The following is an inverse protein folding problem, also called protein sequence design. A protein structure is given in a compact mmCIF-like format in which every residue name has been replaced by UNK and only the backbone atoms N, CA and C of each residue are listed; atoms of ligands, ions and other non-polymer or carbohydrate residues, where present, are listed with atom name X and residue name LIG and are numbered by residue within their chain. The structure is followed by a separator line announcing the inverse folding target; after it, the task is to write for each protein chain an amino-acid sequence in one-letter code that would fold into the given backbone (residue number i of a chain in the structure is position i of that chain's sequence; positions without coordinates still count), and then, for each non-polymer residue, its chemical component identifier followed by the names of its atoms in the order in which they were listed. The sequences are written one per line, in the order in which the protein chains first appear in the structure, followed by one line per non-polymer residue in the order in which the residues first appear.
data_IF_808920648860
#
_entry.id   IF_808920648860
#
_cell.length_a   1.000
_cell.length_b   1.000
_cell.length_c   1.000
_cell.angle_alpha   90.00
_cell.angle_beta   90.00
_cell.angle_gamma   90.00
#
_symmetry.space_group_name_H-M   'P 1'
#
loop_
_entity.id
_entity.type
_entity.pdbx_description
1 polymer ?
#
# COMPACT_ATOMS: atom_id res chain seq x y z
N UNK A 1 -31.63 -33.57 -8.88
CA UNK A 1 -30.44 -33.53 -8.23
C UNK A 1 -30.12 -31.97 -7.69
N UNK A 2 -30.53 -31.88 -6.66
CA UNK A 2 -29.61 -30.63 -6.00
C UNK A 2 -28.30 -30.28 -5.75
N UNK A 3 -27.56 -29.95 -6.54
CA UNK A 3 -26.05 -29.49 -6.00
C UNK A 3 -26.14 -28.78 -5.40
N UNK A 4 -25.78 -29.32 -4.17
CA UNK A 4 -25.44 -28.52 -2.61
C UNK A 4 -24.36 -27.42 -3.52
N UNK A 5 -24.33 -26.12 -3.97
CA UNK A 5 -22.79 -25.82 -3.71
C UNK A 5 -22.74 -25.23 -2.01
N UNK A 6 -22.51 -26.14 -1.45
CA UNK A 6 -21.24 -25.47 -0.18
C UNK A 6 -20.47 -25.07 -0.62
N UNK A 7 -20.35 -23.23 -0.71
CA UNK A 7 -19.49 -22.54 -0.10
C UNK A 7 -18.63 -22.92 0.58
N UNK A 8 -17.35 -23.98 1.12
CA UNK A 8 -16.31 -24.20 1.78
C UNK A 8 -15.98 -22.66 2.47
N UNK A 9 -16.68 -22.26 3.43
CA UNK A 9 -16.20 -21.28 4.49
C UNK A 9 -14.71 -21.86 4.34
N UNK A 10 -14.03 -20.31 3.48
CA UNK A 10 -12.56 -20.76 3.42
C UNK A 10 -11.79 -20.74 5.02
N UNK A 11 -11.32 -21.55 5.76
CA UNK A 11 -10.97 -21.93 7.07
C UNK A 11 -9.80 -20.92 7.52
N UNK A 12 -10.08 -20.37 8.54
CA UNK A 12 -8.73 -19.35 8.90
C UNK A 12 -7.74 -19.91 9.52
N UNK A 13 -6.74 -20.27 9.28
CA UNK A 13 -5.64 -20.69 9.75
C UNK A 13 -4.77 -19.21 10.08
N UNK A 14 -5.04 -18.67 10.47
CA UNK A 14 -4.03 -17.38 10.50
C UNK A 14 -3.39 -16.92 9.79
N UNK A 15 -2.57 -16.19 10.00
CA UNK A 15 -1.85 -15.59 9.30
C UNK A 15 -0.44 -16.05 7.99
N UNK A 16 -1.16 -16.04 7.13
CA UNK A 16 -0.49 -17.00 5.27
C UNK A 16 0.35 -16.07 4.62
N UNK A 17 1.36 -16.47 4.14
CA UNK A 17 1.79 -16.01 3.29
C UNK A 17 0.29 -15.80 2.00
N UNK A 18 0.74 -14.23 1.53
CA UNK A 18 -0.35 -14.24 0.59
C UNK A 18 0.01 -12.39 -0.20
N UNK A 19 -0.10 -12.63 -1.38
CA UNK A 19 0.31 -11.40 -2.70
C UNK A 19 -0.39 -10.41 -2.34
N UNK A 20 0.50 -9.24 -2.26
CA UNK A 20 -0.03 -7.59 -2.10
C UNK A 20 -0.07 -6.99 -3.25
N UNK A 21 -0.54 -6.38 -3.85
CA UNK A 21 -0.12 -5.34 -4.86
C UNK A 21 -0.61 -3.92 -4.13
N UNK A 22 0.48 -3.24 -3.93
CA UNK A 22 0.57 -1.96 -2.79
C UNK A 22 0.50 -0.79 -3.71
N UNK A 23 1.11 -0.83 -5.30
CA UNK A 23 1.05 0.36 -6.11
C UNK A 23 0.75 0.26 -7.68
N UNK A 24 -0.66 0.25 -7.54
CA UNK A 24 -1.43 -0.07 -9.00
C UNK A 24 -2.45 1.24 -9.35
N UNK A 25 -1.52 1.93 -10.30
CA UNK A 25 -2.63 2.66 -10.77
C UNK A 25 -3.60 2.23 -11.53
N UNK A 26 -4.66 3.05 -12.31
CA UNK A 26 -5.81 2.39 -12.86
C UNK A 26 -6.01 3.45 -14.21
N UNK A 27 -7.00 2.77 -14.87
CA UNK A 27 -6.85 4.17 -16.35
C UNK A 27 -7.61 5.35 -15.56
N UNK A 28 -7.42 6.60 -16.29
CA UNK A 28 -7.70 7.55 -15.96
C UNK A 28 -6.74 8.40 -14.86
N UNK A 29 -5.70 7.54 -14.20
CA UNK A 29 -4.82 8.19 -12.97
C UNK A 29 -4.16 9.27 -13.91
N UNK A 30 -3.90 10.19 -12.89
CA UNK A 30 -3.58 11.91 -13.10
C UNK A 30 -2.69 12.45 -13.50
N UNK A 31 -1.76 11.27 -13.87
CA UNK A 31 0.01 11.32 -14.09
C UNK A 31 0.30 9.86 -15.17
N UNK A 32 0.85 10.25 -16.52
CA UNK A 32 1.52 9.22 -17.29
C UNK A 32 0.23 7.95 -17.71
N UNK A 33 -1.16 8.32 -17.42
CA UNK A 33 -1.70 7.08 -18.21
C UNK A 33 -1.72 7.01 -19.37
N UNK A 34 -1.16 5.40 -19.67
CA UNK A 34 -0.99 4.38 -21.31
C UNK A 34 -2.12 3.45 -20.86
N UNK A 35 -3.04 3.31 -20.42
CA UNK A 35 -4.25 2.30 -20.41
C UNK A 35 -5.05 2.36 -22.00
N UNK A 36 -5.02 1.51 -22.42
CA UNK A 36 -5.37 1.53 -23.55
C UNK A 36 -6.94 1.28 -23.90
N UNK A 37 -7.58 2.58 -25.04
CA UNK A 37 -9.26 1.88 -25.52
C UNK A 37 -9.43 3.10 -26.13
N UNK A 38 -10.95 3.31 -27.30
CA UNK A 38 -11.26 3.84 -27.96
C UNK A 38 -12.42 4.68 -27.55
N UNK A 39 -12.83 4.02 -26.15
CA UNK A 39 -13.96 5.13 -24.79
C UNK A 39 -13.40 4.81 -23.70
N UNK A 40 -13.86 5.57 -23.00
CA UNK A 40 -14.04 5.85 -21.46
C UNK A 40 -13.97 4.26 -20.64
N UNK A 41 -15.39 3.88 -21.66
CA UNK A 41 -15.90 2.37 -20.96
C UNK A 41 -14.96 0.93 -21.55
N UNK A 42 -14.14 1.21 -22.82
CA UNK A 42 -13.32 0.49 -23.04
C UNK A 42 -11.94 0.04 -22.45
N UNK A 43 -11.71 1.49 -22.04
CA UNK A 43 -10.83 2.04 -21.48
C UNK A 43 -10.83 0.76 -20.06
N UNK A 44 -11.70 0.95 -19.24
CA UNK A 44 -11.63 0.42 -17.92
C UNK A 44 -12.08 -1.02 -18.20
N UNK A 45 -13.15 -1.26 -19.44
CA UNK A 45 -13.27 -3.13 -19.91
C UNK A 45 -11.61 -3.83 -19.58
N UNK A 46 -10.66 -3.03 -20.80
CA UNK A 46 -9.57 -3.47 -21.22
C UNK A 46 -8.63 -3.76 -19.65
N UNK A 47 -8.81 -2.56 -18.78
CA UNK A 47 -8.27 -2.67 -17.47
C UNK A 47 -8.25 -4.18 -16.21
N UNK A 48 -10.55 -4.51 -16.53
CA UNK A 48 -10.51 -5.21 -15.38
C UNK A 48 -10.45 -6.70 -16.28
N UNK A 49 -10.43 -6.66 -17.76
CA UNK A 49 -9.80 -7.84 -18.16
C UNK A 49 -8.26 -8.30 -18.14
N UNK A 50 -7.51 -7.52 -18.25
CA UNK A 50 -6.18 -7.70 -17.85
C UNK A 50 -5.89 -8.03 -16.58
N UNK A 51 -6.36 -7.78 -15.29
CA UNK A 51 -6.72 -7.93 -14.10
C UNK A 51 -7.18 -10.06 -14.13
N UNK A 52 -8.24 -9.58 -14.51
CA UNK A 52 -8.76 -10.88 -14.83
C UNK A 52 -8.48 -12.35 -15.48
N UNK A 53 -7.43 -11.40 -16.97
CA UNK A 53 -6.32 -13.00 -17.26
C UNK A 53 -5.55 -13.36 -16.29
N UNK A 54 -5.15 -11.96 -16.05
CA UNK A 54 -3.79 -12.14 -14.76
C UNK A 54 -3.78 -13.57 -13.94
N UNK A 55 -4.94 -13.00 -12.94
CA UNK A 55 -5.83 -13.75 -11.60
C UNK A 55 -5.71 -15.07 -12.17
N UNK A 56 -6.68 -15.29 -13.33
CA UNK A 56 -7.03 -16.31 -14.14
C UNK A 56 -8.14 -17.49 -12.72
N UNK A 57 -7.99 -18.82 -12.66
CA UNK A 57 -8.94 -19.51 -11.92
C UNK A 57 -8.84 -18.87 -10.36
N UNK A 58 -7.45 -18.38 -9.79
CA UNK A 58 -7.06 -17.82 -8.44
C UNK A 58 -6.59 -19.24 -7.83
N UNK A 59 -6.03 -20.37 -8.89
CA UNK A 59 -5.14 -21.21 -7.89
C UNK A 59 -3.69 -21.27 -7.86
N UNK A 60 -3.05 -20.33 -9.05
CA UNK A 60 -1.76 -20.01 -8.60
C UNK A 60 -1.35 -18.86 -7.54
N UNK A 61 -0.60 -19.47 -6.71
CA UNK A 61 0.00 -18.82 -5.71
C UNK A 61 0.43 -17.66 -6.26
N UNK A 62 1.13 -17.65 -7.29
CA UNK A 62 2.19 -16.64 -7.88
C UNK A 62 1.14 -15.51 -8.37
N UNK A 63 0.09 -16.16 -9.30
CA UNK A 63 -1.04 -15.11 -9.92
C UNK A 63 -2.39 -14.68 -9.03
N UNK A 64 -2.17 -15.50 -7.74
CA UNK A 64 -3.48 -14.77 -6.85
C UNK A 64 -3.16 -13.58 -6.32
N UNK A 65 -4.18 -12.53 -6.59
CA UNK A 65 -3.99 -11.40 -5.16
C UNK A 65 -5.02 -11.29 -4.33
N UNK A 66 -4.40 -11.10 -3.12
CA UNK A 66 -5.30 -11.03 -1.90
C UNK A 66 -5.74 -9.51 -1.50
N UNK A 67 -4.72 -8.63 -1.97
CA UNK A 67 -4.72 -7.49 -1.42
C UNK A 67 -5.05 -6.22 -2.37
N UNK A 68 -5.45 -5.32 -2.85
CA UNK A 68 -5.03 -3.74 -3.69
C UNK A 68 -4.81 -2.71 -3.43
N UNK A 69 -3.50 -2.08 -2.87
CA UNK A 69 -3.63 -0.59 -3.36
C UNK A 69 -4.01 0.58 -4.47
N UNK A 70 -5.16 0.85 -4.62
CA UNK A 70 -5.60 1.67 -5.61
C UNK A 70 -5.13 2.89 -5.66
N UNK A 71 -3.87 3.39 -6.42
CA UNK A 71 -2.90 4.97 -6.55
C UNK A 71 -3.51 5.75 -7.42
N UNK A 72 -3.29 6.74 -6.49
CA UNK A 72 -3.86 8.00 -7.39
C UNK A 72 -3.04 8.71 -7.66
N UNK A 73 -2.69 10.45 -7.96
CA UNK A 73 -1.84 11.35 -7.12
C UNK A 73 -3.17 12.51 -6.84
N UNK A 74 -2.98 12.48 -5.24
CA UNK A 74 -3.98 13.83 -4.74
C UNK A 74 -5.31 12.97 -4.71
N UNK A 75 -5.31 12.21 -5.32
CA UNK A 75 -7.09 11.69 -5.42
C UNK A 75 -7.06 10.21 -4.71
N UNK A 76 -8.67 9.68 -4.45
CA UNK A 76 -8.72 8.56 -4.32
C UNK A 76 -10.43 8.63 -5.30
N UNK A 77 -10.50 9.11 -6.22
CA UNK A 77 -11.64 9.07 -7.78
C UNK A 77 -11.54 7.79 -7.99
N UNK A 78 -10.64 7.15 -8.38
CA UNK A 78 -10.46 5.69 -9.05
C UNK A 78 -10.81 4.82 -8.02
N UNK A 79 -10.21 4.71 -6.78
CA UNK A 79 -10.80 4.05 -5.97
C UNK A 79 -11.97 3.58 -5.39
N UNK A 80 -12.53 4.59 -5.16
CA UNK A 80 -13.81 4.86 -5.41
C UNK A 80 -14.39 4.16 -6.50
N UNK A 81 -14.59 4.17 -7.65
CA UNK A 81 -15.41 3.85 -9.07
C UNK A 81 -14.67 2.60 -8.84
N UNK A 82 -13.37 1.88 -8.80
CA UNK A 82 -12.83 0.40 -8.26
C UNK A 82 -14.17 -0.25 -7.30
N UNK A 83 -14.37 -0.04 -6.63
CA UNK A 83 -14.64 0.08 -5.42
C UNK A 83 -16.67 -0.29 -5.94
N UNK A 84 -17.03 0.75 -6.56
CA UNK A 84 -18.24 0.92 -7.22
C UNK A 84 -18.73 -0.32 -8.16
N UNK A 85 -17.74 -0.56 -9.07
CA UNK A 85 -17.58 -1.37 -10.00
C UNK A 85 -17.94 -2.38 -9.69
N UNK A 86 -17.55 -3.25 -8.68
CA UNK A 86 -17.51 -4.59 -7.94
C UNK A 86 -17.05 -5.61 -9.39
N UNK A 87 -16.07 -5.42 -10.07
CA UNK A 87 -15.73 -6.37 -10.88
C UNK A 87 -14.36 -6.74 -10.41
N UNK A 88 -13.79 -7.00 -9.48
CA UNK A 88 -12.42 -7.17 -9.15
C UNK A 88 -12.85 -8.92 -8.63
N UNK A 89 -11.58 -9.90 -9.09
CA UNK A 89 -11.89 -11.04 -8.92
C UNK A 89 -12.05 -11.34 -7.25
N UNK A 90 -12.79 -12.46 -6.79
CA UNK A 90 -13.11 -13.20 -5.73
C UNK A 90 -11.43 -13.61 -5.02
N UNK A 91 -10.91 -13.50 -5.31
CA UNK A 91 -9.42 -13.80 -4.58
C UNK A 91 -9.04 -12.78 -3.88
N UNK A 92 -9.35 -11.01 -4.63
CA UNK A 92 -9.25 -9.71 -3.89
C UNK A 92 -9.83 -9.65 -2.99
N UNK A 93 -9.67 -9.80 -1.52
CA UNK A 93 -10.43 -9.58 -0.29
C UNK A 93 -10.13 -8.37 0.39
N UNK A 94 -9.16 -7.33 -0.15
CA UNK A 94 -9.28 -5.72 0.54
C UNK A 94 -8.87 -5.34 -0.94
N UNK A 95 -9.27 -3.67 -1.16
CA UNK A 95 -9.41 -2.61 -1.57
C UNK A 95 -8.67 -1.38 -0.49
N UNK A 96 -7.90 -0.52 -0.63
CA UNK A 96 -7.98 0.31 0.00
C UNK A 96 -7.24 1.49 -1.06
N UNK A 97 -7.71 2.84 -1.09
CA UNK A 97 -6.87 4.00 -1.41
C UNK A 97 -5.49 4.39 -1.02
N UNK A 98 -4.89 4.46 -2.00
CA UNK A 98 -3.09 4.78 -1.74
C UNK A 98 -3.03 6.23 -2.57
N UNK A 99 -3.04 7.29 -2.21
CA UNK A 99 -2.82 8.45 -2.27
C UNK A 99 -1.33 9.05 -2.43
N UNK A 100 -0.70 9.18 -3.61
CA UNK A 100 0.40 9.25 -3.89
C UNK A 100 0.76 11.31 -3.89
N UNK A 101 1.88 11.45 -2.41
CA UNK A 101 2.23 12.72 -2.88
C UNK A 101 3.67 12.65 -3.48
N UNK A 102 3.64 14.78 -3.75
CA UNK A 102 5.22 14.83 -4.25
C UNK A 102 5.46 15.57 -2.83
N UNK A 103 6.54 15.74 -2.59
CA UNK A 103 7.06 16.66 -1.31
C UNK A 103 8.27 16.99 -1.51
N UNK A 104 8.46 17.99 -0.94
CA UNK A 104 9.90 18.46 -0.17
C UNK A 104 10.68 18.01 0.31
N UNK A 105 12.51 18.04 0.49
CA UNK A 105 13.02 18.66 -0.76
C UNK A 105 12.88 18.08 -2.07
N UNK A 106 13.32 19.19 -2.91
CA UNK A 106 13.51 18.82 -4.64
C UNK A 106 14.97 18.73 -4.79
N UNK A 107 15.20 17.27 -5.88
CA UNK A 107 16.97 17.09 -6.05
C UNK A 107 16.60 17.42 -7.76
N UNK A 108 17.35 18.08 -8.20
CA UNK A 108 17.27 18.06 -9.34
C UNK A 108 15.99 18.55 -9.96
N UNK A 109 15.08 18.00 -10.76
CA UNK A 109 14.06 18.29 -11.34
C UNK A 109 12.73 17.07 -10.58
N UNK A 110 13.08 16.45 -9.59
CA UNK A 110 11.99 15.52 -9.03
C UNK A 110 11.99 15.31 -7.19
N UNK A 111 10.76 15.88 -7.09
CA UNK A 111 10.63 16.20 -5.49
C UNK A 111 10.42 14.47 -4.96
N UNK A 112 10.23 13.98 -3.83
CA UNK A 112 10.09 12.35 -3.10
C UNK A 112 8.51 12.48 -3.01
N UNK A 113 8.21 10.64 -3.84
CA UNK A 113 7.67 10.55 -3.84
C UNK A 113 7.17 9.86 -2.28
N UNK A 114 5.70 9.99 -1.49
CA UNK A 114 5.43 9.64 -0.21
C UNK A 114 3.51 9.20 -0.62
N UNK A 115 3.58 8.26 -0.30
CA UNK A 115 2.22 7.60 -0.58
C UNK A 115 1.44 7.73 1.24
N UNK A 116 0.26 7.30 1.13
CA UNK A 116 -0.62 7.53 2.45
C UNK A 116 -1.71 6.67 2.01
N UNK A 117 -1.61 5.25 2.49
CA UNK A 117 -2.40 3.89 2.37
C UNK A 117 -3.50 4.36 3.68
N UNK A 118 -4.42 4.50 3.32
CA UNK A 118 -5.66 4.72 4.30
C UNK A 118 -6.54 3.36 3.98
N UNK A 119 -6.97 3.47 5.74
CA UNK A 119 -8.48 2.25 5.99
C UNK A 119 -9.44 2.63 5.07
N UNK A 120 -9.67 1.36 4.44
CA UNK A 120 -11.62 1.54 3.56
C UNK A 120 -12.23 2.28 5.01
N UNK A 121 -12.12 2.13 5.93
CA UNK A 121 -13.29 2.54 6.84
C UNK A 121 -13.28 4.30 6.96
N UNK A 122 -11.99 5.13 6.53
CA UNK A 122 -12.08 6.51 6.73
C UNK A 122 -12.21 7.48 5.23
N UNK A 123 -12.93 6.82 4.11
CA UNK A 123 -12.74 6.91 3.09
C UNK A 123 -13.63 8.04 2.80
N UNK A 124 -14.62 8.26 3.66
CA UNK A 124 -15.56 9.31 3.41
C UNK A 124 -15.30 10.33 4.02
N UNK A 125 -14.56 10.67 5.25
CA UNK A 125 -13.49 11.83 6.23
C UNK A 125 -12.30 12.34 5.34
N UNK A 126 -11.52 11.74 4.15
CA UNK A 126 -10.60 12.05 3.74
C UNK A 126 -10.45 13.30 2.87
N UNK A 127 -11.78 13.62 2.08
CA UNK A 127 -11.90 15.30 1.97
C UNK A 127 -11.71 16.55 2.69
N UNK A 128 -12.31 16.35 3.76
CA UNK A 128 -12.56 17.01 4.90
C UNK A 128 -11.10 16.88 5.59
N UNK A 129 -10.99 16.03 6.17
CA UNK A 129 -9.89 15.91 7.42
C UNK A 129 -8.35 15.49 6.92
N UNK A 130 -8.01 15.25 5.15
CA UNK A 130 -6.75 14.86 4.53
C UNK A 130 -6.72 15.95 3.32
N UNK A 131 -7.28 15.83 2.17
CA UNK A 131 -7.09 17.13 1.10
C UNK A 131 -7.08 18.19 1.43
N UNK A 132 -8.54 18.82 2.82
CA UNK A 132 -7.93 20.15 2.80
C UNK A 132 -7.65 20.71 3.89
N UNK A 133 -6.80 19.94 4.36
CA UNK A 133 -5.87 20.19 5.23
C UNK A 133 -4.17 20.20 4.72
N UNK A 134 -3.99 19.19 3.69
CA UNK A 134 -2.76 19.43 2.83
C UNK A 134 -3.03 21.06 2.22
N UNK A 135 -2.06 21.50 2.90
CA UNK A 135 -1.70 23.23 2.46
C UNK A 135 -0.16 23.35 1.41
N UNK A 136 -0.72 23.98 0.24
CA UNK A 136 0.70 24.72 -0.84
C UNK A 136 0.68 26.10 -0.85
N UNK A 137 1.37 26.90 -0.74
CA UNK A 137 1.43 28.00 -0.90
C UNK A 137 2.14 28.35 -2.01
N UNK A 138 1.26 29.13 -3.19
CA UNK A 138 2.28 29.64 -4.38
C UNK A 138 1.49 31.17 -4.11
N UNK A 139 2.63 32.03 -5.09
CA UNK A 139 2.58 33.61 -4.99
C UNK A 139 1.58 34.16 -3.67
N UNK A 140 2.04 33.67 -2.55
CA UNK A 140 0.85 34.09 -1.83
C UNK A 140 -0.08 33.90 -1.56
N UNK A 141 -0.62 33.00 -2.03
CA UNK A 141 -2.25 32.20 -2.08
C UNK A 141 -2.08 31.01 -1.58
N UNK A 142 -2.81 30.66 -0.52
CA UNK A 142 -2.90 29.30 -0.13
C UNK A 142 -3.92 28.59 -0.80
N UNK A 143 -3.70 27.33 -1.12
CA UNK A 143 -4.20 26.24 -1.72
C UNK A 143 -4.24 25.05 -0.72
N UNK A 144 -4.96 24.27 -0.72
CA UNK A 144 -5.33 22.97 -0.72
C UNK A 144 -5.43 21.38 -1.69
N UNK A 145 -5.45 20.51 -1.25
CA UNK A 145 -5.07 19.46 -2.22
C UNK A 145 -6.85 19.08 -2.90
N UNK A 146 -7.39 19.50 -2.54
CA UNK A 146 -9.33 19.17 -3.04
C UNK A 146 -9.53 20.01 -4.65
N UNK A 147 -9.98 19.24 -5.09
CA UNK A 147 -10.17 19.38 -6.56
C UNK A 147 -10.55 20.42 -7.38
N UNK A 148 -11.61 21.47 -6.07
CA UNK A 148 -11.44 23.43 -6.51
C UNK A 148 -10.68 23.68 -6.66
N UNK A 149 -9.63 23.47 -5.38
CA UNK A 149 -8.34 24.40 -4.90
C UNK A 149 -7.13 23.48 -6.26
N UNK A 150 -6.96 22.77 -6.69
CA UNK A 150 -6.25 22.46 -7.36
C UNK A 150 -6.80 22.52 -9.04
N UNK A 151 -7.62 23.59 -8.87
CA UNK A 151 -8.36 23.56 -10.56
C UNK A 151 -8.11 25.52 -10.17
N UNK A 152 -7.97 26.16 -9.27
CA UNK A 152 -7.92 27.21 -8.88
C UNK A 152 -6.50 27.31 -9.09
N UNK A 153 -5.62 26.36 -8.41
CA UNK A 153 -4.43 27.03 -8.62
C UNK A 153 -3.88 26.67 -10.43
N UNK A 154 -4.43 25.98 -10.95
CA UNK A 154 -3.85 26.00 -12.61
C UNK A 154 -4.33 27.39 -12.89
N UNK A 155 -5.56 27.44 -12.79
CA UNK A 155 -5.87 28.85 -13.35
C UNK A 155 -5.21 29.86 -13.01
N UNK A 156 -4.81 30.01 -11.75
CA UNK A 156 -4.05 31.23 -11.31
C UNK A 156 -1.90 31.01 -11.56
N UNK A 157 -1.67 29.35 -11.73
CA UNK A 157 -0.01 29.08 -12.31
C UNK A 157 -0.21 29.66 -13.81
N UNK A 158 -1.13 29.82 -14.50
CA UNK A 158 -0.97 29.94 -16.30
C UNK A 158 -1.47 31.25 -16.03
N UNK A 159 -2.01 31.84 -15.04
CA UNK A 159 -2.86 33.18 -15.32
C UNK A 159 -4.03 33.09 -16.60
N UNK A 160 -4.49 32.15 -16.72
CA UNK A 160 -5.40 32.30 -17.68
C UNK A 160 -6.58 31.47 -17.33
N UNK A 161 -7.74 32.47 -17.30
CA UNK A 161 -8.89 31.74 -16.37
C UNK A 161 -9.86 31.05 -17.40
N UNK A 162 -9.45 31.07 -18.90
CA UNK A 162 -10.45 30.57 -19.87
C UNK A 162 -10.04 28.81 -20.02
N UNK A 163 -9.25 28.54 -19.54
CA UNK A 163 -9.40 27.11 -19.36
C UNK A 163 -10.21 26.10 -18.62
N UNK A 164 -10.48 25.01 -18.94
CA UNK A 164 -11.18 23.91 -18.86
C UNK A 164 -10.87 23.67 -17.96
N UNK A 165 -11.65 23.41 -16.57
CA UNK A 165 -11.64 22.96 -15.43
C UNK A 165 -10.67 21.44 -14.96
N UNK A 166 -10.37 20.58 -16.50
CA UNK A 166 -9.66 19.45 -16.73
C UNK A 166 -8.93 19.74 -16.38
N UNK A 167 -7.93 20.89 -18.18
CA UNK A 167 -6.77 21.30 -18.43
C UNK A 167 -6.25 21.76 -16.74
N UNK A 168 -6.91 22.98 -16.20
CA UNK A 168 -6.85 23.70 -15.20
C UNK A 168 -6.36 22.62 -13.71
N UNK A 169 -7.33 21.57 -13.96
CA UNK A 169 -6.74 20.28 -12.82
C UNK A 169 -5.52 20.08 -13.23
N UNK A 170 -4.99 19.42 -14.16
CA UNK A 170 -4.08 18.83 -14.95
C UNK A 170 -2.63 19.63 -14.54
N UNK A 171 -3.04 21.29 -14.68
CA UNK A 171 -1.78 22.19 -14.51
C UNK A 171 -1.72 22.31 -12.79
N UNK A 172 -2.54 22.20 -11.76
CA UNK A 172 -2.68 22.01 -10.52
C UNK A 172 -2.08 21.27 -9.41
N UNK A 173 -2.53 20.09 -10.08
CA UNK A 173 -2.02 18.66 -9.90
C UNK A 173 -0.34 18.47 -10.34
N UNK A 174 0.00 19.40 -11.34
CA UNK A 174 1.61 19.06 -11.63
C UNK A 174 2.48 20.17 -10.83
N UNK A 175 1.79 21.02 -10.55
CA UNK A 175 2.48 22.14 -9.41
C UNK A 175 2.34 22.00 -8.34
N UNK A 176 1.23 21.37 -7.71
CA UNK A 176 1.10 20.81 -6.62
C UNK A 176 2.29 19.95 -5.71
N UNK A 177 2.86 20.49 -4.46
CA UNK A 177 4.29 20.07 -3.57
C UNK A 177 3.73 19.90 -2.20
N UNK A 178 3.84 18.94 -1.51
CA UNK A 178 3.76 19.49 -0.09
C UNK A 178 5.02 19.60 0.78
N UNK A 179 5.03 20.07 1.50
CA UNK A 179 6.16 20.02 2.66
C UNK A 179 6.12 19.25 3.93
N UNK A 180 7.19 18.01 4.70
CA UNK A 180 6.95 17.22 5.33
C UNK A 180 6.49 18.39 6.53
N UNK A 181 6.52 19.64 7.10
CA UNK A 181 6.09 20.23 8.06
C UNK A 181 4.14 20.25 7.53
N UNK A 182 3.85 20.23 6.57
CA UNK A 182 2.51 20.10 6.53
C UNK A 182 1.70 18.78 6.00
N UNK A 183 2.67 17.94 6.03
CA UNK A 183 2.16 15.94 6.03
C UNK A 183 1.83 16.05 7.52
N UNK A 184 3.34 16.54 8.35
CA UNK A 184 3.33 15.96 9.82
C UNK A 184 2.02 16.64 10.68
N UNK A 185 1.84 17.90 10.27
CA UNK A 185 1.06 18.80 10.71
C UNK A 185 -0.55 18.00 10.81
N UNK A 186 -1.06 17.89 9.33
CA UNK A 186 -2.22 16.85 9.06
C UNK A 186 -2.28 15.90 9.97
N UNK A 187 -1.34 15.31 10.32
CA UNK A 187 -1.91 14.04 11.49
C UNK A 187 -1.66 14.63 12.56
N UNK A 188 -0.54 15.20 12.88
CA UNK A 188 -0.42 15.96 14.46
C UNK A 188 -1.88 16.04 15.26
N UNK A 189 -2.10 17.08 14.13
CA UNK A 189 -3.87 17.26 14.62
C UNK A 189 -4.84 16.64 14.05
N UNK A 190 -5.08 15.18 12.96
CA UNK A 190 -5.46 14.42 13.71
C UNK A 190 -5.31 12.99 13.63
N UNK A 191 -4.99 13.07 14.97
CA UNK A 191 -4.40 11.75 15.85
C UNK A 191 -5.23 10.25 15.05
N UNK A 192 -6.55 10.49 15.27
CA UNK A 192 -7.35 9.17 14.49
C UNK A 192 -7.52 8.96 12.96
N UNK A 193 -6.92 9.55 12.49
CA UNK A 193 -6.84 10.00 10.73
C UNK A 193 -5.28 9.43 10.62
N UNK A 194 -4.49 9.68 11.31
CA UNK A 194 -3.03 8.30 11.54
C UNK A 194 -2.85 7.40 11.93
N UNK A 195 -3.83 6.81 13.19
CA UNK A 195 -4.47 5.27 13.13
C UNK A 195 -4.71 4.90 12.10
N UNK A 196 -5.81 5.25 11.33
CA UNK A 196 -6.26 4.71 10.24
C UNK A 196 -5.76 5.11 8.76
N UNK A 197 -4.15 5.10 9.13
CA UNK A 197 -3.10 5.93 7.79
C UNK A 197 -2.03 5.16 7.91
N UNK A 198 -1.28 4.37 6.73
CA UNK A 198 0.70 3.99 6.95
C UNK A 198 0.75 4.99 5.94
N UNK A 199 2.29 5.58 6.33
CA UNK A 199 2.57 6.56 5.35
C UNK A 199 4.15 6.00 4.68
N UNK A 200 3.94 5.81 3.80
CA UNK A 200 4.98 5.32 2.95
C UNK A 200 6.27 6.10 1.97
N UNK A 201 7.31 6.21 2.24
CA UNK A 201 8.47 6.92 1.08
C UNK A 201 8.68 6.18 0.58
N UNK A 202 8.84 6.25 -0.74
CA UNK A 202 9.90 5.82 -1.68
C UNK A 202 11.17 6.06 -1.77
N UNK A 203 12.21 5.08 -1.20
CA UNK A 203 13.63 4.92 -1.01
C UNK A 203 14.59 4.88 -2.71
N UNK A 204 13.96 4.01 -4.06
CA UNK A 204 14.64 3.94 -5.05
C UNK A 204 13.35 4.42 -6.30
N UNK A 205 14.50 4.93 -7.41
CA UNK A 205 13.77 5.04 -8.92
C UNK A 205 12.93 3.65 -9.34
N UNK A 206 13.08 2.62 -8.77
CA UNK A 206 12.47 1.80 -9.02
C UNK A 206 10.87 1.91 -8.70
N UNK A 207 10.55 2.96 -7.74
CA UNK A 207 8.93 2.54 -7.25
C UNK A 207 8.44 3.44 -7.67
N UNK A 208 8.97 4.22 -8.67
CA UNK A 208 8.37 5.80 -8.82
C UNK A 208 9.15 6.75 -9.64
N UNK A 209 9.10 7.86 -9.86
CA UNK A 209 9.84 9.17 -10.68
C UNK A 209 11.15 9.35 -9.66
N UNK A 210 10.93 9.12 -8.15
CA UNK A 210 12.05 9.35 -6.78
C UNK A 210 11.54 9.13 -6.11
N UNK A 211 13.11 8.26 -5.56
CA UNK A 211 12.99 8.26 -3.81
C UNK A 211 14.02 8.54 -3.13
N UNK A 212 13.35 8.83 -1.73
CA UNK A 212 14.50 9.13 -0.71
C UNK A 212 15.98 9.17 -1.15
N UNK A 213 16.27 7.73 -1.73
CA UNK A 213 17.72 7.60 -1.70
C UNK A 213 18.46 8.17 -3.13
N UNK A 214 17.73 8.61 -4.18
CA UNK A 214 17.99 9.20 -5.76
C UNK A 214 18.46 10.20 -5.42
N UNK A 215 18.16 11.07 -3.99
CA UNK A 215 18.50 12.81 -3.48
C UNK A 215 19.80 12.31 -2.84
N UNK A 216 20.73 11.41 -3.00
CA UNK A 216 21.70 11.24 -2.26
C UNK A 216 23.24 12.54 -2.49
N UNK A 217 22.84 12.90 -3.75
CA UNK A 217 23.52 13.73 -4.13
C UNK A 217 23.14 14.97 -3.29
N UNK A 218 22.12 15.65 -3.17
CA UNK A 218 21.22 16.74 -2.27
C UNK A 218 22.15 16.32 -0.75
N UNK A 219 21.99 14.95 -0.20
CA UNK A 219 22.81 14.83 0.92
C UNK A 219 23.77 14.36 1.15
N UNK A 220 24.47 14.89 0.04
CA UNK A 220 26.43 14.66 0.25
C UNK A 220 26.96 15.95 0.56
N UNK A 221 26.62 17.07 0.53
CA UNK A 221 26.77 18.72 0.43
C UNK A 221 27.26 18.76 2.15
N UNK A 222 26.48 19.59 2.88
CA UNK A 222 26.76 19.68 4.33
C UNK A 222 26.08 18.69 5.28
N UNK A 223 26.56 18.01 5.54
CA UNK A 223 26.46 16.44 5.77
C UNK A 223 25.32 16.37 7.31
N UNK A 224 25.44 17.34 7.76
CA UNK A 224 25.12 17.52 9.51
C UNK A 224 23.10 18.14 8.82
N UNK A 225 22.69 18.91 8.46
CA UNK A 225 21.75 19.46 7.87
C UNK A 225 20.55 18.59 6.82
N UNK A 226 21.49 17.86 6.04
CA UNK A 226 20.61 17.16 4.94
C UNK A 226 20.35 15.82 5.64
N UNK A 227 21.27 15.16 6.67
CA UNK A 227 21.08 14.12 7.31
C UNK A 227 19.43 14.16 8.26
N UNK A 228 19.87 15.28 8.73
CA UNK A 228 18.39 15.76 9.96
C UNK A 228 17.36 15.87 9.23
N UNK A 229 16.78 16.26 7.49
CA UNK A 229 16.16 16.65 7.31
C UNK A 229 15.30 14.95 6.74
N UNK A 230 16.28 14.16 6.11
CA UNK A 230 16.25 12.32 6.26
C UNK A 230 15.65 11.80 6.98
N UNK A 231 16.03 11.77 8.29
CA UNK A 231 16.12 11.36 9.44
C UNK A 231 14.55 11.59 9.50
N UNK A 232 14.23 13.12 9.60
CA UNK A 232 12.79 12.89 9.62
C UNK A 232 11.81 12.65 8.78
N UNK A 233 11.97 12.59 7.77
CA UNK A 233 11.25 11.74 6.16
C UNK A 233 11.07 10.27 6.85
N UNK A 234 12.10 9.57 7.17
CA UNK A 234 11.78 8.63 7.40
C UNK A 234 11.13 7.83 9.07
N UNK A 235 11.26 9.12 10.12
CA UNK A 235 10.76 9.02 11.33
C UNK A 235 9.37 9.16 10.95
N UNK A 236 8.74 10.52 10.32
CA UNK A 236 7.50 10.49 9.57
C UNK A 236 7.09 9.33 8.64
N UNK A 237 7.54 8.54 8.14
CA UNK A 237 7.07 7.22 7.51
C UNK A 237 7.02 6.18 8.38
N UNK A 238 5.87 4.95 8.12
CA UNK A 238 5.45 3.59 8.51
C UNK A 238 6.55 2.70 8.40
N UNK A 239 6.45 3.12 6.28
CA UNK A 239 6.99 1.70 5.32
C UNK A 239 7.91 2.34 5.22
N UNK A 240 8.82 2.00 3.44
CA UNK A 240 9.65 2.45 2.20
C UNK A 240 9.18 1.37 1.24
N UNK A 241 8.76 2.47 0.06
CA UNK A 241 8.68 1.66 -1.31
C UNK A 241 9.95 1.28 -1.85
N UNK A 242 10.50 0.55 -2.00
CA UNK A 242 11.48 -0.49 -2.32
C UNK A 242 11.91 -2.09 -1.92
N UNK A 243 11.91 -2.62 -3.93
CA UNK A 243 12.30 -3.38 -4.03
C UNK A 243 13.56 -4.24 -4.04
N UNK A 244 14.73 -3.13 -3.57
CA UNK A 244 15.97 -3.69 -3.37
C UNK A 244 16.33 -4.09 -2.84
N UNK A 245 17.51 -5.67 -2.75
CA UNK A 245 17.56 -6.37 -1.00
C UNK A 245 18.86 -5.53 -0.73
N UNK A 246 19.52 -4.33 -0.64
CA UNK A 246 20.44 -3.47 0.17
C UNK A 246 19.81 -2.63 0.81
N UNK A 247 18.70 -2.53 0.21
CA UNK A 247 17.42 -1.22 1.44
C UNK A 247 16.91 -2.13 1.90
N UNK A 248 16.33 -3.02 1.44
CA UNK A 248 15.54 -4.37 2.66
C UNK A 248 16.47 -4.82 4.01
N UNK A 249 17.60 -5.19 3.59
CA UNK A 249 18.61 -5.59 4.66
C UNK A 249 18.78 -4.49 5.44
N UNK A 250 19.39 -3.35 4.83
CA UNK A 250 19.15 -1.76 5.70
C UNK A 250 18.52 -1.37 6.76
N UNK A 251 17.21 -1.49 6.13
CA UNK A 251 15.75 -1.22 7.20
C UNK A 251 15.32 -1.82 8.28
N UNK A 252 16.05 -3.40 7.89
CA UNK A 252 15.83 -4.70 9.16
C UNK A 252 17.01 -4.74 9.65
N UNK A 253 18.07 -3.68 9.81
CA UNK A 253 19.40 -3.76 10.77
C UNK A 253 20.04 -4.70 10.37
N UNK A 254 20.10 -5.19 9.18
CA UNK A 254 20.88 -6.50 8.99
C UNK A 254 22.22 -5.97 7.71
N UNK A 255 22.43 -4.89 7.46
CA UNK A 255 23.02 -3.88 5.99
C UNK A 255 24.42 -3.19 7.14
N UNK A 256 24.94 -2.14 6.80
CA UNK A 256 25.99 -1.60 8.04
C UNK A 256 25.80 -1.18 9.19
N UNK A 257 24.50 -0.42 9.86
CA UNK A 257 24.07 0.04 10.84
C UNK A 257 23.01 -1.13 11.56
N UNK A 258 23.87 -1.25 12.66
CA UNK A 258 23.02 -1.90 13.61
C UNK A 258 21.43 -1.75 13.85
N UNK A 259 21.09 -2.42 14.09
CA UNK A 259 18.96 -2.38 14.68
C UNK A 259 19.00 -1.39 15.50
N UNK A 260 19.57 -1.16 16.07
CA UNK A 260 19.53 0.15 17.10
C UNK A 260 19.86 1.64 16.43
N UNK A 261 20.83 1.78 15.61
CA UNK A 261 21.47 2.78 15.06
C UNK A 261 19.83 2.87 13.61
N UNK A 262 19.36 2.41 13.01
CA UNK A 262 18.10 1.84 12.23
C UNK A 262 17.00 2.88 12.91
N UNK A 263 16.81 1.95 14.38
CA UNK A 263 15.81 2.49 14.93
C UNK A 263 15.93 4.02 15.45
N UNK A 264 17.57 4.55 15.89
CA UNK A 264 17.65 5.98 15.85
C UNK A 264 17.44 6.61 14.78
N UNK A 265 18.15 6.22 13.91
CA UNK A 265 17.79 7.56 12.30
C UNK A 265 16.37 7.24 11.82
N UNK A 266 15.73 6.35 11.52
CA UNK A 266 14.13 6.54 11.39
C UNK A 266 13.01 5.66 12.26
N UNK A 267 13.06 6.08 13.61
CA UNK A 267 12.37 5.62 14.59
C UNK A 267 11.80 4.29 15.08
N UNK A 268 11.74 3.52 14.08
CA UNK A 268 12.19 2.11 14.29
C UNK A 268 12.45 1.08 13.07
N UNK A 269 12.31 0.09 12.96
CA UNK A 269 12.85 -1.13 11.78
C UNK A 269 11.41 -0.80 10.50
N UNK A 270 11.72 -0.71 9.45
CA UNK A 270 10.51 -0.21 8.46
C UNK A 270 10.51 -1.54 7.50
N UNK A 271 9.21 -1.95 7.49
CA UNK A 271 9.24 -3.31 5.96
C UNK A 271 9.58 -2.37 4.71
N UNK A 272 9.69 -3.01 3.81
CA UNK A 272 10.16 -2.44 2.27
C UNK A 272 8.98 -3.26 1.96
N UNK A 273 8.05 -2.80 1.29
CA UNK A 273 6.93 -3.12 0.78
C UNK A 273 6.94 -2.66 -0.92
N UNK A 274 6.47 -3.12 -1.82
CA UNK A 274 6.37 -2.88 -3.25
C UNK A 274 5.10 -3.15 -4.40
N UNK A 275 5.31 -2.73 -5.27
CA UNK A 275 3.84 -2.76 -6.33
C UNK A 275 4.76 -2.69 -7.81
N UNK A 276 3.62 -2.99 -8.57
CA UNK A 276 3.50 -3.29 -10.11
C UNK A 276 4.15 -1.81 -10.78
N UNK A 277 3.93 -0.32 -10.03
CA UNK A 277 3.71 0.66 -10.65
C UNK A 277 3.18 1.15 -12.23
N UNK A 278 1.94 0.03 -11.68
CA UNK A 278 1.84 -0.02 -13.48
C UNK A 278 0.66 1.23 -14.13
N UNK A 279 0.45 1.73 -15.09
CA UNK A 279 -0.04 2.80 -16.11
C UNK A 279 0.00 2.28 -16.93
N UNK A 280 -0.24 1.22 -17.98
CA UNK A 280 -0.44 0.24 -18.85
C UNK A 280 -1.02 -1.29 -18.46
N UNK A 281 -1.75 -1.89 -19.29
CA UNK A 281 -2.54 -2.87 -19.22
C UNK A 281 -1.67 -4.19 -19.03
N UNK A 282 -0.35 -3.82 -19.97
CA UNK A 282 0.93 -4.76 -20.10
C UNK A 282 1.22 -5.18 -18.45
N UNK A 283 1.40 -4.07 -17.83
CA UNK A 283 1.94 -3.71 -16.29
C UNK A 283 1.43 -3.97 -15.30
N UNK A 284 -0.14 -4.44 -15.71
CA UNK A 284 -0.80 -4.80 -13.87
C UNK A 284 -0.44 -5.83 -13.71
N UNK A 285 -0.27 -6.06 -12.67
CA UNK A 285 0.71 -6.72 -11.71
C UNK A 285 1.81 -7.37 -12.09
N UNK A 286 2.63 -6.98 -12.26
CA UNK A 286 4.20 -7.11 -13.19
C UNK A 286 4.94 -6.25 -12.82
N UNK A 287 5.58 -6.41 -11.60
CA UNK A 287 6.57 -5.53 -11.19
C UNK A 287 7.80 -5.97 -11.73
N UNK A 288 8.71 -4.79 -11.68
CA UNK A 288 10.27 -5.05 -12.33
C UNK A 288 10.71 -6.70 -11.50
N UNK A 289 11.76 -7.11 -12.17
CA UNK A 289 11.94 -8.58 -11.94
C UNK A 289 11.49 -9.59 -11.64
N UNK A 290 10.36 -9.44 -11.63
CA UNK A 290 8.82 -10.14 -10.95
C UNK A 290 9.19 -10.35 -9.53
N UNK A 291 9.71 -9.08 -8.92
CA UNK A 291 9.42 -8.62 -7.50
C UNK A 291 8.23 -8.59 -6.62
N UNK A 292 7.76 -9.96 -6.41
CA UNK A 292 5.98 -9.75 -5.59
C UNK A 292 6.29 -9.24 -4.23
N UNK A 293 5.64 -8.62 -3.98
CA UNK A 293 5.12 -8.26 -2.27
C UNK A 293 4.49 -9.42 -1.82
N UNK A 294 5.21 -10.19 -0.76
CA UNK A 294 4.50 -11.09 -0.21
C UNK A 294 4.21 -10.79 1.27
N UNK A 295 3.00 -10.52 1.92
CA UNK A 295 2.90 -10.44 3.26
C UNK A 295 2.08 -11.42 4.30
N UNK A 296 2.62 -11.87 5.17
CA UNK A 296 1.83 -13.11 5.81
C UNK A 296 0.79 -12.49 6.94
N UNK A 297 -0.32 -12.14 6.76
CA UNK A 297 -0.74 -11.48 7.44
C UNK A 297 -2.65 -11.78 6.89
N UNK A 298 -3.43 -11.62 7.32
CA UNK A 298 -4.57 -11.65 6.80
C UNK A 298 -5.37 -10.26 6.00
N UNK A 299 -5.89 -10.48 4.48
CA UNK A 299 -5.76 -8.87 3.49
C UNK A 299 -7.20 -8.12 4.51
N UNK A 300 -6.70 -7.78 5.39
CA UNK A 300 -7.55 -6.42 6.25
C UNK A 300 -6.23 -5.76 6.47
N UNK A 301 -6.67 -4.04 6.50
CA UNK A 301 -5.93 -3.07 6.85
C UNK A 301 -5.22 -3.09 7.76
N UNK A 302 -5.51 -3.89 9.56
CA UNK A 302 -5.20 -4.12 10.67
C UNK A 302 -3.91 -5.07 10.52
N UNK A 303 -4.46 -6.01 9.37
CA UNK A 303 -3.27 -6.89 9.32
C UNK A 303 -2.54 -6.52 8.13
N UNK A 304 -2.62 -5.28 7.25
CA UNK A 304 -1.25 -4.66 7.00
C UNK A 304 -0.65 -3.76 8.27
N UNK A 305 -1.16 -3.30 8.84
CA UNK A 305 -0.20 -2.54 10.48
C UNK A 305 0.41 -3.77 10.93
N UNK A 306 0.11 -5.10 10.81
CA UNK A 306 1.01 -5.94 11.80
C UNK A 306 2.13 -5.87 11.03
N UNK A 307 2.31 -5.67 9.80
CA UNK A 307 4.26 -5.82 9.53
C UNK A 307 4.76 -4.77 10.20
N UNK A 308 4.21 -3.74 10.58
CA UNK A 308 4.89 -2.76 11.34
C UNK A 308 6.12 -3.17 12.87
N UNK A 309 5.18 -4.18 13.25
CA UNK A 309 5.90 -4.58 14.26
C UNK A 309 6.54 -5.78 14.42
N UNK A 310 6.74 -6.86 12.92
CA UNK A 310 7.74 -7.97 12.65
C UNK A 310 7.81 -7.76 11.31
N UNK A 311 8.65 -6.59 11.06
CA UNK A 311 8.70 -6.51 9.26
C UNK A 311 9.90 -7.66 8.64
N UNK A 312 10.49 -8.55 9.56
CA UNK A 312 11.59 -9.24 9.08
C UNK A 312 10.62 -10.63 8.80
N UNK A 313 9.89 -10.60 9.70
CA UNK A 313 9.20 -12.34 9.74
C UNK A 313 8.18 -12.18 9.11
N UNK A 314 7.38 -11.08 8.59
CA UNK A 314 5.77 -10.79 7.63
C UNK A 314 6.35 -10.60 6.36
N UNK A 315 7.10 -9.59 6.11
CA UNK A 315 7.35 -9.08 4.51
C UNK A 315 8.66 -10.25 3.81
N UNK A 316 8.07 -10.32 2.68
CA UNK A 316 9.20 -10.74 1.49
C UNK A 316 8.98 -10.24 0.30
N UNK A 317 9.98 -9.86 -0.17
CA UNK A 317 9.81 -9.45 -1.76
C UNK A 317 10.79 -10.72 -2.44
N UNK A 318 9.79 -11.16 -3.04
CA UNK A 318 10.59 -12.28 -4.15
C UNK A 318 9.62 -12.74 -5.13
N UNK A 319 10.39 -13.08 -6.70
CA UNK A 319 9.97 -13.84 -7.39
C UNK A 319 9.34 -14.98 -7.06
N UNK A 320 9.33 -16.19 -6.01
CA UNK A 320 8.17 -16.91 -5.55
C UNK A 320 7.69 -16.76 -4.62
N UNK A 321 7.10 -17.75 -4.28
CA UNK A 321 6.26 -17.82 -2.93
C UNK A 321 7.23 -17.92 -1.79
N UNK A 322 6.95 -17.09 -0.49
CA UNK A 322 8.26 -17.78 0.60
C UNK A 322 7.83 -19.18 0.59
N UNK A 323 8.75 -19.76 1.36
CA UNK A 323 9.03 -21.46 1.82
C UNK A 323 7.89 -21.16 3.20
N UNK A 324 6.90 -22.43 2.41
CA UNK A 324 6.04 -22.77 3.97
C UNK A 324 7.14 -24.18 4.65
N UNK A 325 6.81 -24.60 5.48
CA UNK A 325 6.90 -25.47 6.31
C UNK A 325 6.60 -27.05 5.36
N UNK A 326 7.79 -27.82 5.52
CA UNK A 326 7.23 -29.14 5.27
C UNK A 326 5.98 -29.64 5.54
N UNK A 327 4.67 -29.90 5.16
CA UNK A 327 3.49 -30.54 5.53
C UNK A 327 4.01 -31.67 6.67
N UNK A 328 4.94 -32.53 6.60
CA UNK A 328 5.35 -33.34 7.69
C UNK A 328 5.88 -32.82 9.06
N UNK A 329 6.10 -31.79 9.13
CA UNK A 329 6.41 -30.90 10.21
C UNK A 329 5.28 -29.97 10.80
N UNK A 330 4.32 -30.18 9.79
CA UNK A 330 2.68 -29.51 10.44
C UNK A 330 1.69 -29.92 11.14
N UNK A 331 1.08 -29.91 11.96
CA UNK A 331 -0.29 -30.39 12.19
C UNK A 331 -1.31 -29.44 11.56
N UNK A 332 -1.95 -30.00 10.56
CA UNK A 332 -2.76 -29.22 9.69
C UNK A 332 -3.84 -29.10 10.43
N UNK A 333 -4.58 -30.21 10.75
CA UNK A 333 -5.73 -30.07 11.76
C UNK A 333 -5.96 -31.08 12.74
N UNK A 334 -7.10 -30.68 13.55
CA UNK A 334 -7.54 -31.86 14.28
C UNK A 334 -9.02 -32.21 14.35
N UNK A 335 -9.25 -33.39 14.14
CA UNK A 335 -10.95 -33.56 13.77
C UNK A 335 -11.00 -34.58 15.24
N UNK A 336 -12.10 -34.10 15.49
CA UNK A 336 -12.73 -34.60 17.38
C UNK A 336 -13.85 -35.39 16.77
N UNK A 337 -14.33 -36.83 16.43
CA UNK A 337 -15.06 -37.55 16.61
C UNK A 337 -15.86 -38.25 17.60
N UNK A 338 -17.09 -38.27 17.71
CA UNK A 338 -17.90 -39.38 18.59
C UNK A 338 -17.65 -38.85 20.15
N UNK A 339 -17.06 -37.51 20.30
CA UNK A 339 -17.52 -36.72 21.70
C UNK A 339 -19.12 -35.30 21.85
N UNK A 340 -19.74 -35.87 22.50
CA UNK A 340 -20.72 -34.71 22.53
C UNK A 340 -20.25 -33.11 23.11
N UNK A 341 -18.98 -33.31 23.71
CA UNK A 341 -18.38 -32.02 24.10
C UNK A 341 -18.30 -31.05 23.10
N UNK A 342 -17.60 -31.68 21.78
CA UNK A 342 -16.86 -30.75 21.48
C UNK A 342 -17.91 -31.07 19.35
N UNK A 343 -18.01 -29.62 18.93
CA UNK A 343 -18.44 -29.71 17.87
C UNK A 343 -18.07 -30.59 16.48
N UNK A 344 -18.29 -31.18 15.67
CA UNK A 344 -17.71 -32.58 14.77
C UNK A 344 -16.39 -31.54 13.87
N UNK A 345 -16.78 -30.79 13.48
CA UNK A 345 -16.09 -29.54 12.31
C UNK A 345 -14.77 -29.62 13.18
N UNK A 346 -13.81 -29.46 12.10
CA UNK A 346 -12.33 -29.81 12.13
C UNK A 346 -11.72 -28.13 12.57
N UNK A 347 -10.93 -28.47 13.37
CA UNK A 347 -9.41 -27.34 13.87
C UNK A 347 -8.76 -27.13 12.63
N UNK A 348 -8.33 -26.21 12.40
CA UNK A 348 -7.09 -25.67 11.48
C UNK A 348 -6.21 -25.18 12.46
N UNK A 349 -4.62 -25.05 12.16
CA UNK A 349 -3.62 -24.99 12.64
C UNK A 349 -3.09 -23.73 12.02
N UNK A 350 -2.39 -23.07 12.08
CA UNK A 350 -1.24 -22.48 11.16
C UNK A 350 -0.37 -23.20 11.43
N UNK A 351 0.51 -22.85 10.17
CA UNK A 351 1.84 -23.75 10.43
C UNK A 351 2.83 -23.26 11.32
N UNK A 352 2.93 -22.25 11.92
CA UNK A 352 3.89 -21.54 12.64
C UNK A 352 3.69 -21.58 14.12
N UNK A 353 2.48 -21.17 15.15
CA UNK A 353 1.93 -21.27 16.06
C UNK A 353 0.69 -21.47 16.43
N UNK A 354 -0.14 -21.90 16.54
CA UNK A 354 -1.43 -21.71 17.16
C UNK A 354 -1.46 -21.94 18.59
N UNK A 355 -2.07 -20.44 19.38
CA UNK A 355 -2.38 -20.73 20.77
C UNK A 355 -4.03 -21.01 21.08
N UNK A 356 -3.97 -21.89 21.99
CA UNK A 356 -5.42 -22.38 22.90
C UNK A 356 -5.48 -21.60 23.68
N UNK A 357 -6.50 -20.62 23.81
CA UNK A 357 -6.75 -19.85 25.25
C UNK A 357 -8.41 -19.56 25.61
N UNK A 358 -8.22 -19.74 26.92
CA UNK A 358 -9.67 -19.92 27.36
C UNK A 358 -9.38 -20.25 29.17
N UNK A 359 -10.69 -19.35 29.65
CA UNK A 359 -11.06 -19.43 31.12
C UNK A 359 -10.89 -20.53 31.81
N UNK A 360 -10.74 -20.70 32.95
CA UNK A 360 -10.85 -22.15 33.69
C UNK A 360 -12.16 -23.27 33.08
N UNK A 361 -12.14 -23.89 33.36
CA UNK A 361 -13.30 -25.31 32.90
C UNK A 361 -13.96 -24.83 31.49
N UNK A 362 -13.19 -24.38 30.20
CA UNK A 362 -13.39 -24.11 29.49
C UNK A 362 -12.80 -25.73 27.95
N UNK A 363 -12.57 -26.48 28.94
CA UNK A 363 -12.33 -27.53 27.91
C UNK A 363 -11.12 -27.71 27.34
N UNK A 364 -9.88 -26.51 27.35
CA UNK A 364 -8.79 -26.33 27.05
C UNK A 364 -8.01 -27.98 27.43
N UNK A 365 -8.22 -28.56 28.41
CA UNK A 365 -7.32 -29.78 28.78
C UNK A 365 -7.80 -30.83 27.97
N UNK A 366 -9.06 -30.98 27.31
CA UNK A 366 -9.96 -31.88 26.71
C UNK A 366 -9.20 -31.95 25.17
N UNK A 367 -8.72 -31.34 24.84
CA UNK A 367 -8.27 -30.64 23.44
C UNK A 367 -6.26 -31.32 23.63
#
# INVERSE_FOLDING_TARGET
MHVSCVLEAKMNRGSEWRRWELHLHTPFTKKADQYTGKTTDEKWENFYTSIADYIGDGRDPLRSIFAIAITDYLSIDNYLKVCADKRLPDSVKLVFPNVELRMTPIASDSPINIHCLFDPSIVGELEDRFFANLKFEYNHNKYSATKSELIRLGHDFQRDQSLSDEEALKIGLSQYVISLETLSDVFKYNPQLKEKTIIVVSNSSSDGASGLRTHSDYFLGDISQLEATRRAIYQLSDMVFSSNPKDIAYFLGEGPDSIDIVKEKCGSLMPCIHGCDAHSNEKVFAPADNRFCWIKADPTFEGLKQILYEPKERVRISSSVPDEKPGYYVIDRVEIAGNADFSPEPIYFSDQLTCIIGGKSTGKSLL
#
